data_IF_808861181276
#
_entry.id   IF_808861181276
#
_cell.length_a   1.000
_cell.length_b   1.000
_cell.length_c   1.000
_cell.angle_alpha   90.00
_cell.angle_beta   90.00
_cell.angle_gamma   90.00
#
_symmetry.space_group_name_H-M   'P 1'
#
loop_
_entity.id
_entity.type
_entity.pdbx_description
1 polymer ?
#
# COMPACT_ATOMS: atom_id res chain seq x y z
N UNK A 1 5.49 -14.05 -9.57
CA UNK A 1 4.08 -14.02 -9.34
C UNK A 1 3.76 -14.52 -8.08
N UNK A 2 4.12 -15.73 -7.00
CA UNK A 2 3.52 -15.56 -5.84
C UNK A 2 3.90 -14.69 -5.03
N UNK A 3 5.01 -14.26 -4.98
CA UNK A 3 5.95 -13.10 -4.27
C UNK A 3 4.85 -11.68 -4.17
N UNK A 4 4.44 -11.92 -5.69
CA UNK A 4 3.71 -10.29 -5.82
C UNK A 4 2.76 -10.73 -5.11
N UNK A 5 1.77 -12.08 -5.44
CA UNK A 5 0.35 -12.45 -4.35
C UNK A 5 0.48 -12.73 -3.35
N UNK A 6 1.42 -12.70 -1.89
CA UNK A 6 2.04 -12.73 -1.24
C UNK A 6 1.96 -11.39 -0.55
N UNK A 7 2.25 -10.47 -1.14
CA UNK A 7 2.81 -9.05 -1.29
C UNK A 7 1.11 -8.18 -1.45
N UNK A 8 0.34 -8.52 -2.25
CA UNK A 8 -1.05 -8.28 -2.12
C UNK A 8 -1.75 -9.16 -1.17
N UNK A 9 -1.63 -9.91 -0.79
CA UNK A 9 -2.06 -10.21 0.66
C UNK A 9 -1.75 -9.35 1.91
N UNK A 10 -0.35 -9.25 2.39
CA UNK A 10 0.27 -9.12 3.13
C UNK A 10 -0.42 -7.59 3.34
N UNK A 11 -0.32 -6.69 1.93
CA UNK A 11 -0.64 -5.42 1.64
C UNK A 11 -2.08 -4.68 2.09
N UNK A 12 -2.92 -6.02 1.60
CA UNK A 12 -4.56 -5.84 2.05
C UNK A 12 -4.54 -5.66 3.28
N UNK A 13 -3.79 -6.53 4.65
CA UNK A 13 -4.70 -6.51 5.78
C UNK A 13 -3.26 -5.70 6.85
N UNK A 14 -2.36 -5.25 6.44
CA UNK A 14 -0.85 -5.30 7.24
C UNK A 14 -0.49 -3.79 6.38
N UNK A 15 -1.26 -3.27 5.71
CA UNK A 15 -0.51 -1.47 5.29
C UNK A 15 0.77 -2.20 4.55
N UNK A 16 0.67 -1.20 3.16
CA UNK A 16 1.63 -1.08 2.22
C UNK A 16 2.73 -0.88 3.09
N UNK A 17 3.63 0.23 4.26
CA UNK A 17 4.61 -0.13 4.88
C UNK A 17 4.51 -1.37 5.80
N UNK A 18 3.66 -1.88 6.06
CA UNK A 18 4.00 -3.49 7.11
C UNK A 18 4.73 -4.09 5.33
N UNK A 19 3.99 -4.11 4.47
CA UNK A 19 4.63 -5.41 3.47
C UNK A 19 5.68 -4.45 3.01
N UNK A 20 6.04 -3.97 2.49
CA UNK A 20 7.60 -3.39 2.90
C UNK A 20 8.87 -3.83 3.72
N UNK A 21 8.14 -3.60 5.10
CA UNK A 21 9.30 -4.21 6.40
C UNK A 21 9.22 -5.26 6.28
N UNK A 22 8.01 -6.14 6.47
CA UNK A 22 7.92 -7.32 6.68
C UNK A 22 8.22 -8.32 5.46
N UNK A 23 7.94 -8.33 4.33
CA UNK A 23 8.33 -8.60 3.22
C UNK A 23 9.58 -8.96 2.34
N UNK A 24 9.93 -7.58 2.46
CA UNK A 24 11.53 -7.21 2.30
C UNK A 24 12.74 -8.04 3.11
N UNK A 25 12.62 -8.58 4.20
CA UNK A 25 13.58 -9.38 4.53
C UNK A 25 13.59 -10.88 4.29
N UNK A 26 12.09 -11.32 4.57
CA UNK A 26 12.13 -12.19 4.01
C UNK A 26 11.88 -13.13 2.27
N UNK A 27 11.88 -12.15 1.94
CA UNK A 27 12.14 -12.23 -0.15
C UNK A 27 13.59 -12.46 0.07
N UNK A 28 14.51 -11.51 0.54
CA UNK A 28 15.55 -11.06 0.32
C UNK A 28 16.31 -12.95 1.03
N UNK A 29 15.96 -13.42 2.56
CA UNK A 29 16.11 -14.49 2.80
C UNK A 29 16.21 -15.67 2.19
N UNK A 30 14.58 -15.78 1.16
CA UNK A 30 14.46 -16.98 0.15
C UNK A 30 15.60 -17.08 -0.58
N UNK A 31 15.59 -15.65 -1.88
CA UNK A 31 16.52 -15.30 -2.65
C UNK A 31 18.13 -15.81 -2.31
N UNK A 32 18.55 -15.29 -1.04
CA UNK A 32 19.49 -15.70 -0.44
C UNK A 32 19.96 -17.66 -0.52
N UNK A 33 18.82 -18.33 0.39
CA UNK A 33 18.34 -19.44 0.31
C UNK A 33 18.45 -20.36 -0.80
N UNK A 34 17.86 -20.06 -1.55
CA UNK A 34 17.56 -20.59 -2.88
C UNK A 34 18.64 -20.37 -4.18
N UNK A 35 20.03 -19.25 -3.46
CA UNK A 35 21.16 -19.42 -4.17
C UNK A 35 21.02 -18.56 -5.32
N UNK A 36 20.12 -17.56 -5.49
CA UNK A 36 19.84 -16.79 -6.97
C UNK A 36 20.44 -16.31 -6.87
N UNK A 37 21.52 -15.69 -7.65
CA UNK A 37 22.41 -14.93 -8.25
C UNK A 37 22.01 -13.31 -8.22
N UNK A 38 23.06 -12.52 -7.52
CA UNK A 38 22.73 -11.05 -7.38
C UNK A 38 21.91 -9.85 -8.44
N UNK A 39 22.00 -10.31 -9.51
CA UNK A 39 21.54 -9.47 -10.81
C UNK A 39 20.02 -10.06 -10.90
N UNK A 40 19.62 -11.10 -10.81
CA UNK A 40 18.22 -12.29 -11.13
C UNK A 40 17.28 -12.18 -9.57
N UNK A 41 17.92 -11.34 -8.30
CA UNK A 41 17.66 -10.97 -7.32
C UNK A 41 16.93 -9.41 -7.25
N UNK A 42 17.24 -8.45 -8.50
CA UNK A 42 16.48 -7.00 -8.58
C UNK A 42 15.08 -7.24 -8.71
N UNK A 43 14.80 -8.46 -9.95
CA UNK A 43 13.26 -8.76 -10.21
C UNK A 43 12.18 -9.37 -9.31
N UNK A 44 12.54 -9.37 -7.89
CA UNK A 44 11.57 -9.89 -7.07
C UNK A 44 12.16 -8.90 -5.77
N UNK A 45 12.82 -8.11 -5.89
CA UNK A 45 13.29 -7.06 -4.45
C UNK A 45 12.47 -6.48 -5.01
N UNK A 46 12.40 -5.49 -6.32
CA UNK A 46 11.30 -4.62 -6.93
C UNK A 46 10.44 -4.46 -7.13
N UNK A 47 10.00 -5.99 -7.82
CA UNK A 47 8.59 -6.67 -7.20
C UNK A 47 7.74 -6.54 -6.26
N UNK A 48 8.31 -6.80 -5.03
CA UNK A 48 8.05 -6.24 -3.46
C UNK A 48 7.84 -5.20 -3.16
N UNK A 49 8.47 -4.49 -3.76
CA UNK A 49 9.17 -2.75 -3.21
C UNK A 49 7.23 -2.62 -4.16
N UNK A 50 7.27 -2.55 -4.87
CA UNK A 50 6.36 -1.99 -5.95
C UNK A 50 4.96 -2.15 -5.73
N UNK A 51 4.63 -3.56 -5.19
CA UNK A 51 3.47 -4.65 -5.22
C UNK A 51 2.97 -3.97 -3.57
N UNK A 52 4.09 -3.90 -2.79
CA UNK A 52 3.67 -3.04 -1.50
C UNK A 52 2.56 -1.55 -1.06
N UNK A 53 2.70 -0.97 -2.73
CA UNK A 53 1.90 0.22 -2.38
C UNK A 53 0.54 0.07 -3.84
N UNK A 54 1.29 -0.95 -4.79
CA UNK A 54 0.30 -0.65 -5.66
C UNK A 54 -1.28 -1.75 -5.12
N UNK A 55 -0.62 -2.73 -4.30
CA UNK A 55 -2.20 -3.76 -3.91
C UNK A 55 -2.54 -2.89 -2.40
N UNK A 56 -2.24 -2.30 -2.13
CA UNK A 56 -2.86 -1.06 -1.01
C UNK A 56 -4.15 -0.47 -0.83
N UNK A 57 -5.29 -0.83 -2.18
CA UNK A 57 -6.12 -0.38 -2.44
C UNK A 57 -7.80 -1.23 -1.82
N UNK A 58 -7.47 -2.47 -1.38
CA UNK A 58 -9.30 -3.35 -1.48
C UNK A 58 -9.26 -2.73 -0.10
N UNK A 59 -9.03 -2.26 1.00
CA UNK A 59 -9.51 -2.36 2.50
C UNK A 59 -9.29 -1.03 2.91
N UNK A 60 -10.07 -0.16 3.69
CA UNK A 60 -9.60 0.98 4.47
C UNK A 60 -8.44 0.71 5.26
N UNK A 61 -8.62 -0.83 5.86
CA UNK A 61 -6.68 -0.54 6.76
C UNK A 61 -5.69 -0.92 5.69
N UNK A 62 -5.92 -1.00 4.77
CA UNK A 62 -5.15 -1.28 3.71
C UNK A 62 -3.77 -0.37 3.55
N UNK A 63 -4.75 0.93 3.83
CA UNK A 63 -3.55 1.99 3.85
C UNK A 63 -3.49 3.20 4.62
N UNK A 64 -2.98 4.20 5.13
CA UNK A 64 -3.77 5.23 5.40
C UNK A 64 -4.11 6.06 5.01
N UNK A 65 -3.55 6.16 3.43
CA UNK A 65 -4.48 6.96 2.19
C UNK A 65 -5.68 6.46 2.35
N UNK A 66 -6.03 5.45 2.46
CA UNK A 66 -7.24 4.78 2.85
C UNK A 66 -8.05 5.27 3.66
N UNK A 67 -7.57 5.07 4.78
CA UNK A 67 -8.36 5.66 6.22
C UNK A 67 -8.32 6.73 6.07
N UNK A 68 -7.68 7.93 5.48
CA UNK A 68 -7.71 9.50 5.67
C UNK A 68 -9.31 10.22 4.52
N UNK A 69 -8.62 9.24 3.58
CA UNK A 69 -10.28 9.38 2.66
C UNK A 69 -10.96 8.93 2.94
N UNK A 70 -11.50 7.34 3.54
CA UNK A 70 -12.69 6.71 3.50
C UNK A 70 -13.38 7.84 5.01
N UNK A 71 -12.63 8.67 5.87
CA UNK A 71 -13.06 9.37 7.09
C UNK A 71 -13.56 10.31 6.42
N UNK A 72 -12.47 11.56 5.52
CA UNK A 72 -13.23 12.49 5.17
C UNK A 72 -14.40 12.16 4.43
N UNK A 73 -14.98 10.93 3.38
CA UNK A 73 -16.20 11.42 2.60
C UNK A 73 -17.05 10.46 3.25
N UNK A 74 -16.78 9.98 4.54
CA UNK A 74 -17.61 9.41 5.47
C UNK A 74 -17.95 7.95 4.87
N UNK A 75 -17.19 7.34 3.96
CA UNK A 75 -17.24 6.19 3.53
C UNK A 75 -16.97 5.20 4.42
N UNK A 76 -18.31 4.06 5.04
CA UNK A 76 -18.14 3.00 5.26
C UNK A 76 -17.02 1.76 4.94
N UNK A 77 -16.59 1.04 6.24
CA UNK A 77 -15.96 -0.19 5.67
C UNK A 77 -16.15 -0.53 4.74
N UNK A 78 -17.77 -1.29 4.24
CA UNK A 78 -18.12 -2.40 3.49
C UNK A 78 -18.25 -1.64 2.17
N UNK A 79 -18.80 -0.50 1.77
CA UNK A 79 -18.81 0.43 0.82
C UNK A 79 -17.56 0.53 0.48
N UNK A 80 -16.63 1.01 0.97
CA UNK A 80 -15.09 1.10 0.59
C UNK A 80 -14.65 -0.34 -0.06
N UNK A 81 -14.90 -1.24 0.51
CA UNK A 81 -14.16 -2.82 -0.03
C UNK A 81 -14.99 -3.64 -1.32
N UNK A 82 -16.44 -3.47 -0.79
CA UNK A 82 -17.35 -3.42 -2.45
C UNK A 82 -16.81 -2.85 -3.21
N UNK A 83 -16.20 -1.43 -3.61
CA UNK A 83 -15.89 -0.85 -4.83
C UNK A 83 -14.38 -0.96 -5.20
N UNK A 84 -13.78 -1.12 -3.98
CA UNK A 84 -12.20 -1.57 -4.44
C UNK A 84 -11.56 -2.35 -4.27
N UNK A 85 -12.63 -3.48 -4.26
CA UNK A 85 -12.10 -5.28 -4.68
C UNK A 85 -11.31 -5.04 -5.67
N UNK A 86 -12.43 -4.66 -6.55
CA UNK A 86 -11.76 -4.97 -8.11
C UNK A 86 -10.96 -4.41 -8.72
N UNK A 87 -10.61 -2.89 -8.49
CA UNK A 87 -9.62 -2.24 -8.79
C UNK A 87 -8.22 -2.65 -8.20
N UNK A 88 -9.02 -3.52 -7.08
CA UNK A 88 -7.13 -3.77 -6.39
C UNK A 88 -7.02 -5.02 -7.53
N UNK A 89 -8.02 -5.66 -7.91
CA UNK A 89 -7.42 -7.07 -8.44
C UNK A 89 -6.72 -6.40 -9.85
N UNK A 90 -7.10 -5.90 -10.80
CA UNK A 90 -6.87 -5.28 -11.80
C UNK A 90 -5.61 -4.76 -11.20
N UNK A 91 -5.53 -3.66 -10.32
CA UNK A 91 -3.87 -3.34 -9.77
C UNK A 91 -2.88 -4.31 -9.32
N UNK A 92 -3.30 -5.53 -9.25
CA UNK A 92 -2.49 -7.14 -8.66
C UNK A 92 -1.95 -7.82 -10.09
N UNK A 93 -3.36 -7.73 -11.05
CA UNK A 93 -3.20 -8.59 -12.33
C UNK A 93 -2.04 -7.93 -13.24
N UNK A 94 -2.38 -6.44 -13.29
CA UNK A 94 -1.30 -5.48 -14.50
C UNK A 94 -0.07 -5.58 -13.50
N UNK A 95 -0.08 -5.56 -12.08
CA UNK A 95 1.81 -5.29 -11.81
C UNK A 95 2.17 -6.50 -11.97
N UNK A 96 1.78 -7.45 -11.66
CA UNK A 96 1.69 -9.24 -12.24
C UNK A 96 2.57 -9.21 -13.74
N UNK A 97 1.47 -8.78 -14.66
CA UNK A 97 1.73 -8.74 -16.21
C UNK A 97 3.10 -7.68 -16.46
N UNK A 98 2.75 -6.20 -16.35
CA UNK A 98 3.89 -5.68 -16.73
C UNK A 98 5.40 -5.66 -15.78
N UNK A 99 5.49 -6.28 -14.83
CA UNK A 99 6.72 -6.73 -14.09
C UNK A 99 7.04 -7.76 -14.69
N UNK A 100 6.23 -9.33 -15.07
CA UNK A 100 6.79 -10.13 -15.21
C UNK A 100 6.94 -9.52 -17.09
N UNK A 101 6.49 -9.21 -17.89
CA UNK A 101 6.73 -9.06 -18.98
C UNK A 101 8.14 -8.34 -19.13
N UNK A 102 8.43 -6.76 -18.09
CA UNK A 102 9.42 -6.39 -18.09
C UNK A 102 10.80 -6.61 -17.47
N UNK A 103 11.00 -8.25 -16.88
CA UNK A 103 11.58 -8.93 -15.85
C UNK A 103 11.92 -10.23 -16.74
N UNK A 104 10.94 -10.57 -17.64
CA UNK A 104 10.96 -12.10 -18.26
C UNK A 104 12.04 -12.60 -18.56
N UNK A 105 13.45 -12.12 -19.09
CA UNK A 105 14.83 -12.31 -19.22
C UNK A 105 15.46 -12.47 -18.29
N UNK A 106 15.40 -11.54 -16.94
CA UNK A 106 16.28 -11.65 -15.77
C UNK A 106 15.79 -12.71 -14.68
N UNK A 107 14.84 -13.68 -15.10
CA UNK A 107 13.69 -14.32 -13.91
C UNK A 107 14.52 -15.59 -14.13
N UNK A 108 14.75 -16.75 -13.00
CA UNK A 108 15.97 -17.75 -13.45
C UNK A 108 14.61 -18.05 -13.75
N UNK A 109 15.07 -19.46 -14.61
CA UNK A 109 13.86 -20.91 -15.30
C UNK A 109 13.88 -21.86 -13.74
N UNK A 110 14.80 -21.73 -13.09
CA UNK A 110 15.54 -22.81 -11.69
C UNK A 110 15.75 -21.90 -11.14
N UNK A 111 15.51 -22.50 -9.73
CA UNK A 111 16.35 -22.07 -8.52
C UNK A 111 16.38 -23.36 -7.53
N UNK A 112 17.48 -23.10 -6.46
CA UNK A 112 17.63 -24.26 -5.77
C UNK A 112 16.31 -24.23 -4.44
N UNK A 113 15.74 -25.28 -4.27
CA UNK A 113 14.98 -26.10 -3.00
C UNK A 113 15.30 -26.51 -2.33
N UNK A 114 16.45 -27.32 -2.61
CA UNK A 114 16.76 -29.18 -2.15
C UNK A 114 17.09 -28.43 -0.02
N UNK A 115 17.25 -27.07 0.06
CA UNK A 115 18.08 -26.81 1.43
C UNK A 115 16.55 -25.84 2.40
N UNK A 116 15.98 -26.41 1.97
CA UNK A 116 14.29 -25.50 2.53
C UNK A 116 13.93 -26.24 3.88
N UNK A 117 14.32 -25.27 4.77
CA UNK A 117 13.77 -26.09 6.13
C UNK A 117 12.29 -26.33 6.19
N UNK A 118 11.94 -27.81 7.06
CA UNK A 118 10.32 -27.57 6.76
C UNK A 118 9.27 -26.61 7.90
N UNK A 119 8.37 -25.93 7.17
CA UNK A 119 7.78 -24.91 7.56
C UNK A 119 6.94 -24.93 8.89
N UNK A 120 6.68 -26.47 9.27
CA UNK A 120 6.19 -26.90 10.73
C UNK A 120 7.53 -26.50 11.98
N UNK A 121 8.97 -26.99 11.31
CA UNK A 121 10.01 -26.47 12.11
C UNK A 121 10.06 -25.26 12.94
N UNK A 122 9.73 -24.20 11.86
CA UNK A 122 9.72 -22.49 12.19
C UNK A 122 9.28 -22.20 12.80
N UNK A 123 7.96 -22.74 13.27
CA UNK A 123 6.71 -22.29 14.01
C UNK A 123 7.27 -22.32 15.58
N UNK A 124 7.70 -21.08 16.08
CA UNK A 124 7.87 -21.11 17.75
C UNK A 124 6.72 -20.86 18.70
N UNK A 125 5.75 -20.47 18.22
CA UNK A 125 4.10 -20.30 18.92
C UNK A 125 3.25 -21.47 17.96
N UNK A 126 2.75 -22.72 18.29
CA UNK A 126 1.69 -22.86 17.36
C UNK A 126 0.17 -22.23 17.68
N UNK A 127 0.35 -21.64 18.94
CA UNK A 127 -1.08 -20.82 19.45
C UNK A 127 -1.28 -19.62 18.97
N UNK A 128 0.27 -18.79 18.81
CA UNK A 128 -0.13 -17.28 18.08
C UNK A 128 -0.27 -17.63 16.89
N UNK A 129 0.54 -18.87 16.11
CA UNK A 129 0.52 -18.68 14.42
C UNK A 129 -0.87 -19.12 14.05
N UNK A 130 -1.68 -20.26 15.27
CA UNK A 130 -3.53 -20.34 14.86
C UNK A 130 -4.06 -19.38 15.13
N UNK A 131 -3.99 -18.26 15.72
CA UNK A 131 -4.91 -17.12 16.43
C UNK A 131 -4.34 -16.09 15.15
N UNK A 132 -3.72 -16.48 14.34
CA UNK A 132 -3.43 -15.16 12.99
C UNK A 132 -4.84 -15.15 12.29
N UNK A 133 -4.99 -16.30 11.79
CA UNK A 133 -6.47 -16.35 11.05
C UNK A 133 -7.67 -15.30 11.47
N UNK A 134 -8.21 -16.53 13.18
CA UNK A 134 -9.01 -15.96 13.69
C UNK A 134 -8.78 -14.22 14.10
N UNK A 135 -7.70 -13.60 14.09
CA UNK A 135 -7.62 -12.52 14.42
C UNK A 135 -7.96 -11.37 13.28
N UNK A 136 -7.49 -11.79 11.96
CA UNK A 136 -8.07 -10.95 10.99
C UNK A 136 -8.65 -11.26 10.63
N UNK A 137 -10.21 -12.67 10.91
CA UNK A 137 -11.16 -12.03 10.28
C UNK A 137 -12.23 -11.14 11.46
N UNK A 138 -11.45 -11.32 12.79
CA UNK A 138 -12.05 -10.26 13.83
C UNK A 138 -11.75 -9.40 13.70
N UNK A 139 -10.64 -8.54 13.03
CA UNK A 139 -10.40 -7.67 12.42
C UNK A 139 -11.48 -6.51 11.36
N UNK A 140 -11.84 -8.08 10.46
CA UNK A 140 -12.47 -7.61 9.30
C UNK A 140 -13.88 -7.61 9.56
N UNK A 141 -14.59 -8.02 10.10
CA UNK A 141 -15.67 -8.35 10.88
C UNK A 141 -16.03 -6.62 12.16
N UNK A 142 -14.90 -6.75 13.00
CA UNK A 142 -14.83 -5.83 13.80
C UNK A 142 -14.66 -4.28 13.21
N UNK A 143 -13.93 -3.95 11.86
CA UNK A 143 -14.45 -2.68 10.93
C UNK A 143 -15.28 -2.55 10.50
N UNK A 144 -16.06 -4.00 10.03
CA UNK A 144 -17.35 -3.77 9.30
C UNK A 144 -18.65 -3.31 9.91
N UNK A 145 -18.76 -3.90 10.91
CA UNK A 145 -19.75 -3.56 12.30
C UNK A 145 -19.22 -1.98 12.92
N UNK A 146 -18.21 -1.69 12.90
CA UNK A 146 -17.82 -0.61 13.13
C UNK A 146 -18.07 0.47 12.10
N UNK A 147 -18.00 0.00 11.51
CA UNK A 147 -18.35 1.49 9.93
C UNK A 147 -19.58 1.60 10.03
N UNK A 148 -20.67 0.50 10.36
CA UNK A 148 -22.04 0.72 10.78
C UNK A 148 -22.29 1.76 11.28
N UNK A 149 -21.58 1.59 12.42
CA UNK A 149 -21.74 2.99 13.68
C UNK A 149 -20.77 3.84 13.96
N UNK A 150 -20.23 4.44 12.91
CA UNK A 150 -19.28 5.04 12.35
C UNK A 150 -17.91 5.05 13.91
N UNK A 151 -17.71 4.28 14.20
CA UNK A 151 -16.52 3.69 14.96
C UNK A 151 -15.57 3.53 14.16
N UNK A 152 -14.76 4.74 15.07
CA UNK A 152 -13.28 4.85 14.35
C UNK A 152 -12.43 3.79 14.44
N UNK A 153 -11.49 3.12 13.20
CA UNK A 153 -11.15 2.00 13.21
C UNK A 153 -10.07 1.32 14.06
N UNK A 154 -9.26 2.82 15.06
CA UNK A 154 -8.39 2.55 16.15
C UNK A 154 -9.49 1.74 17.28
N UNK A 155 -10.65 2.17 17.27
CA UNK A 155 -11.18 1.89 18.47
C UNK A 155 -11.52 0.46 18.75
N UNK A 156 -11.53 -0.17 17.52
CA UNK A 156 -11.65 -1.91 17.37
C UNK A 156 -9.97 -2.84 17.11
N UNK A 157 -8.94 -1.51 16.34
CA UNK A 157 -8.18 -2.33 15.93
C UNK A 157 -7.36 -2.56 17.27
N UNK A 158 -7.43 -1.36 18.03
CA UNK A 158 -6.32 -1.09 19.19
C UNK A 158 -6.54 -2.84 20.44
N UNK A 159 -7.50 -2.78 20.36
CA UNK A 159 -8.34 -4.24 21.38
C UNK A 159 -7.91 -5.45 21.09
N UNK A 160 -8.13 -5.32 20.10
CA UNK A 160 -7.94 -6.82 18.99
C UNK A 160 -6.20 -7.05 19.03
N UNK A 161 -5.46 -6.14 18.65
CA UNK A 161 -4.13 -6.47 18.55
C UNK A 161 -3.25 -6.60 20.75
N UNK A 162 -4.04 -5.52 21.08
CA UNK A 162 -3.92 -5.69 22.76
C UNK A 162 -3.91 -7.25 23.44
N UNK A 163 -5.04 -7.52 22.62
CA UNK A 163 -5.50 -8.82 23.45
C UNK A 163 -4.47 -10.00 22.52
N UNK A 164 -4.64 -10.02 21.63
CA UNK A 164 -3.35 -10.56 21.04
C UNK A 164 -1.46 -10.44 21.85
N UNK A 165 -1.41 -9.08 22.08
CA UNK A 165 0.17 -9.07 22.94
C UNK A 165 -0.19 -9.56 24.24
N UNK A 166 -1.54 -9.53 24.77
CA UNK A 166 -1.74 -10.49 26.26
C UNK A 166 -1.65 -11.46 26.06
N UNK A 167 -1.69 -12.56 25.41
CA UNK A 167 -1.55 -13.69 24.98
C UNK A 167 -0.47 -13.92 24.69
N UNK A 168 0.00 -13.59 23.76
CA UNK A 168 1.76 -13.91 23.38
C UNK A 168 2.32 -13.26 24.85
N UNK A 169 2.38 -12.61 25.67
CA UNK A 169 3.11 -11.92 26.38
C UNK A 169 2.77 -13.33 27.91
N UNK A 170 1.89 -14.24 27.83
CA UNK A 170 1.02 -15.40 28.32
C UNK A 170 2.23 -16.47 28.22
N UNK A 171 1.86 -16.63 27.36
CA UNK A 171 2.45 -17.80 26.70
C UNK A 171 3.87 -17.73 26.82
N UNK A 172 4.66 -16.66 26.41
CA UNK A 172 6.40 -16.45 27.04
C UNK A 172 7.03 -16.48 25.27
N UNK A 173 6.32 -17.28 24.48
CA UNK A 173 7.35 -17.63 23.36
C UNK A 173 7.80 -16.75 22.43
N UNK A 174 6.78 -15.54 22.39
CA UNK A 174 6.69 -14.26 21.80
C UNK A 174 7.71 -12.81 22.17
N UNK A 175 8.45 -12.14 22.24
CA UNK A 175 8.84 -11.08 22.61
C UNK A 175 7.79 -10.05 22.22
N UNK A 176 6.74 -9.49 22.69
CA UNK A 176 5.94 -8.30 22.41
C UNK A 176 6.84 -7.44 22.50
N UNK A 177 7.70 -7.25 23.92
CA UNK A 177 8.47 -5.58 24.03
C UNK A 177 9.15 -5.52 22.55
N UNK A 178 9.91 -6.72 22.03
CA UNK A 178 10.86 -6.52 21.24
C UNK A 178 10.05 -5.82 20.01
N UNK A 179 8.28 -7.01 19.36
CA UNK A 179 7.48 -6.17 18.17
C UNK A 179 6.77 -4.94 18.49
N UNK A 180 6.95 -4.51 19.61
CA UNK A 180 6.28 -3.55 19.82
C UNK A 180 7.27 -2.13 19.62
N UNK A 181 8.67 -2.59 20.14
CA UNK A 181 9.24 -1.74 19.68
C UNK A 181 9.79 -1.41 18.22
N UNK A 182 9.89 -2.69 17.71
CA UNK A 182 10.04 -2.85 16.46
C UNK A 182 8.92 -2.23 15.39
N UNK A 183 7.95 -1.60 15.80
CA UNK A 183 6.51 -1.22 15.05
C UNK A 183 7.36 0.25 14.84
N UNK A 184 6.73 0.88 12.75
CA UNK A 184 6.87 1.58 12.42
C UNK A 184 6.42 2.72 13.10
N UNK A 185 6.42 3.25 14.59
CA UNK A 185 6.44 4.76 15.05
C UNK A 185 6.07 5.46 13.72
N UNK A 186 7.18 5.74 13.07
CA UNK A 186 7.29 6.90 12.17
C UNK A 186 6.32 7.16 11.53
N UNK A 187 5.11 6.16 11.25
CA UNK A 187 4.27 6.53 10.55
C UNK A 187 3.33 7.57 11.36
N UNK A 188 3.24 7.04 12.49
CA UNK A 188 2.47 8.66 13.14
C UNK A 188 2.61 9.89 13.03
N UNK A 189 4.13 10.24 13.53
CA UNK A 189 4.80 10.97 13.88
C UNK A 189 4.76 11.61 12.45
N UNK A 190 4.66 10.94 11.08
CA UNK A 190 4.73 11.89 9.82
C UNK A 190 3.70 12.14 9.32
N UNK A 191 2.29 11.05 10.00
CA UNK A 191 0.91 11.26 9.66
C UNK A 191 0.37 12.56 10.51
N UNK A 192 0.93 12.75 11.49
CA UNK A 192 0.56 14.29 12.11
C UNK A 192 1.03 15.09 11.76
N UNK A 193 2.74 15.26 11.64
CA UNK A 193 3.30 15.91 10.90
C UNK A 193 2.97 16.42 9.39
N UNK A 194 2.68 15.65 8.58
CA UNK A 194 1.81 15.97 6.84
C UNK A 194 0.16 16.48 7.16
N UNK A 195 -0.06 16.30 8.43
CA UNK A 195 -1.48 16.96 8.68
C UNK A 195 -1.65 18.29 8.99
N UNK A 196 -0.69 18.83 9.57
CA UNK A 196 0.25 20.01 9.83
C UNK A 196 0.21 21.06 8.28
N UNK A 197 1.00 20.27 8.23
CA UNK A 197 1.77 20.83 6.69
C UNK A 197 0.69 20.95 5.85
N UNK A 198 -0.18 19.65 5.29
CA UNK A 198 -0.96 20.07 4.09
C UNK A 198 -2.25 21.33 4.80
N UNK A 199 -2.77 21.29 6.08
CA UNK A 199 -3.68 22.08 6.17
C UNK A 199 -2.77 23.67 6.49
N UNK A 200 -1.70 23.47 6.59
CA UNK A 200 -1.11 25.24 6.44
C UNK A 200 -1.09 25.25 4.77
N UNK A 201 -0.93 24.70 3.86
CA UNK A 201 -0.93 25.13 2.52
C UNK A 201 -2.10 25.20 1.79
N UNK A 202 -3.47 24.29 2.27
CA UNK A 202 -4.96 24.45 2.18
C UNK A 202 -5.34 26.27 2.65
N UNK A 203 -4.75 26.42 3.39
CA UNK A 203 -5.33 27.73 4.25
C UNK A 203 -4.06 29.11 3.38
N UNK A 204 -3.43 28.26 2.32
CA UNK A 204 -2.24 29.59 1.78
C UNK A 204 -3.10 29.33 0.34
N UNK A 205 -3.96 28.81 -0.07
CA UNK A 205 -4.49 28.48 -1.65
C UNK A 205 -3.95 27.71 -2.41
N UNK A 206 -3.44 26.65 -1.77
CA UNK A 206 -3.41 25.45 -2.90
C UNK A 206 -4.14 24.37 -2.93
N UNK A 207 -5.14 24.06 -2.20
CA UNK A 207 -6.35 23.50 -2.32
C UNK A 207 -7.26 23.95 -3.43
N UNK A 208 -7.21 25.57 -3.87
CA UNK A 208 -8.48 26.20 -4.73
C UNK A 208 -7.37 25.90 -6.21
N UNK A 209 -6.01 25.98 -6.49
CA UNK A 209 -5.18 25.70 -7.68
C UNK A 209 -5.31 24.37 -7.64
N UNK A 210 -5.57 23.14 -7.21
CA UNK A 210 -5.69 21.96 -7.35
C UNK A 210 -7.47 21.91 -7.49
N UNK A 211 -8.53 22.35 -7.39
CA UNK A 211 -9.79 22.99 -7.69
C UNK A 211 -9.93 23.18 -8.98
N UNK A 212 -9.11 23.87 -8.98
CA UNK A 212 -9.08 24.19 -10.45
C UNK A 212 -8.46 23.59 -11.69
N UNK A 213 -7.53 22.73 -11.33
CA UNK A 213 -7.05 22.12 -12.19
C UNK A 213 -8.15 20.77 -12.14
N UNK A 214 -8.47 20.42 -11.07
CA UNK A 214 -9.23 19.22 -11.26
C UNK A 214 -10.41 19.60 -12.52
N UNK A 215 -11.32 21.02 -12.16
CA UNK A 215 -12.49 21.55 -12.67
C UNK A 215 -12.46 22.10 -14.25
N UNK A 216 -10.91 22.29 -14.32
CA UNK A 216 -9.73 22.52 -16.07
C UNK A 216 -10.22 21.39 -16.71
N UNK A 217 -10.54 20.10 -16.63
CA UNK A 217 -10.95 18.78 -17.12
C UNK A 217 -12.27 18.29 -17.01
N UNK A 218 -13.35 18.98 -16.54
CA UNK A 218 -14.75 18.65 -16.02
C UNK A 218 -15.14 18.18 -17.77
N UNK A 219 -15.14 19.41 -18.33
CA UNK A 219 -15.90 19.52 -19.82
C UNK A 219 -15.17 18.09 -20.61
N UNK A 220 -14.53 17.25 -20.66
CA UNK A 220 -13.94 16.41 -21.41
C UNK A 220 -14.79 15.11 -20.61
N UNK A 221 -15.15 14.54 -21.87
CA UNK A 221 -16.03 13.14 -21.85
C UNK A 221 -15.27 12.07 -20.72
N UNK A 222 -16.39 11.40 -19.72
CA UNK A 222 -15.81 10.28 -19.36
C UNK A 222 -15.53 9.36 -20.01
N UNK A 223 -14.04 8.35 -20.17
CA UNK A 223 -13.58 8.80 -18.88
C UNK A 223 -12.44 9.39 -18.70
N UNK A 224 -12.53 10.01 -19.61
CA UNK A 224 -11.27 10.82 -19.71
C UNK A 224 -10.76 12.17 -18.98
N UNK A 225 -11.49 12.50 -18.22
CA UNK A 225 -11.74 14.06 -17.09
C UNK A 225 -11.39 12.39 -15.75
N UNK A 226 -11.60 11.90 -15.34
CA UNK A 226 -10.79 10.77 -14.16
C UNK A 226 -9.65 10.45 -14.52
N UNK A 227 -8.88 9.45 -15.62
CA UNK A 227 -7.71 9.51 -15.98
C UNK A 227 -6.92 10.74 -15.91
N UNK A 228 -7.41 11.83 -16.57
CA UNK A 228 -6.29 13.23 -16.18
C UNK A 228 -6.59 13.46 -14.47
N UNK A 229 -7.52 13.45 -13.98
CA UNK A 229 -7.41 13.49 -12.66
C UNK A 229 -6.96 12.49 -11.85
N UNK A 230 -6.48 11.26 -11.75
CA UNK A 230 -6.03 9.87 -11.41
C UNK A 230 -4.72 10.38 -11.71
N UNK A 231 -3.94 11.18 -13.09
CA UNK A 231 -2.56 11.09 -13.59
C UNK A 231 -2.24 12.47 -12.33
N UNK A 232 -3.26 13.56 -12.32
CA UNK A 232 -2.84 14.98 -11.54
C UNK A 232 -2.88 14.27 -10.09
N UNK A 233 -3.76 13.55 -9.42
CA UNK A 233 -2.95 12.91 -8.04
C UNK A 233 -1.83 12.44 -8.14
N UNK A 234 -1.80 11.22 -9.35
CA UNK A 234 -0.34 10.44 -9.06
C UNK A 234 0.69 11.67 -8.62
N UNK A 235 1.12 12.27 -9.98
CA UNK A 235 2.27 12.97 -10.17
C UNK A 235 2.22 14.04 -8.92
N UNK A 236 1.23 14.37 -8.15
CA UNK A 236 1.46 15.03 -6.87
C UNK A 236 1.98 14.31 -5.42
N UNK A 237 1.36 13.05 -5.72
CA UNK A 237 2.06 12.04 -4.68
C UNK A 237 3.35 11.42 -5.20
N UNK A 238 3.50 11.43 -6.33
CA UNK A 238 5.19 11.69 -6.60
C UNK A 238 6.18 12.50 -6.50
N UNK A 239 6.08 13.77 -6.33
CA UNK A 239 6.53 14.88 -6.04
C UNK A 239 6.79 15.38 -4.64
N UNK A 240 5.37 15.03 -4.12
CA UNK A 240 5.43 15.14 -2.13
C UNK A 240 5.17 14.11 -1.43
N UNK A 241 4.57 12.84 -2.34
CA UNK A 241 4.21 11.84 -0.94
C UNK A 241 2.89 11.72 -0.93
N UNK A 242 2.33 10.21 -1.07
CA UNK A 242 1.25 9.78 -0.80
C UNK A 242 0.26 10.56 0.19
N UNK A 243 0.72 10.71 1.61
CA UNK A 243 -0.21 11.08 2.73
C UNK A 243 -0.71 12.28 2.42
N UNK A 244 0.55 14.16 2.00
CA UNK A 244 -0.27 15.11 1.85
C UNK A 244 -0.58 14.97 0.40
N UNK A 245 -0.46 14.30 -0.48
CA UNK A 245 -0.99 14.10 -1.54
C UNK A 245 -2.99 13.90 -1.46
N UNK A 246 -3.11 13.21 -0.89
CA UNK A 246 -4.26 12.42 -0.43
C UNK A 246 -5.09 13.30 0.13
N UNK A 247 -4.28 14.23 1.12
CA UNK A 247 -5.09 15.12 2.58
C UNK A 247 -5.09 16.37 1.30
N UNK A 248 -4.52 17.01 0.16
CA UNK A 248 -4.83 18.04 -0.60
C UNK A 248 -5.93 17.74 -1.22
N UNK A 249 -6.29 16.28 -2.22
CA UNK A 249 -6.91 16.08 -2.70
C UNK A 249 -8.16 15.44 -1.97
N UNK A 250 -8.32 15.24 -1.19
CA UNK A 250 -9.50 15.60 -0.17
C UNK A 250 -10.20 16.57 -0.06
N UNK A 251 -9.17 17.51 0.35
CA UNK A 251 -9.80 19.15 0.79
C UNK A 251 -10.54 19.46 -0.64
N UNK A 252 -9.40 19.31 -1.82
CA UNK A 252 -10.39 19.90 -3.08
C UNK A 252 -11.44 19.15 -3.68
N UNK A 253 -11.60 17.81 -3.74
CA UNK A 253 -12.36 17.01 -3.95
C UNK A 253 -13.53 17.47 -3.21
N UNK A 254 -13.60 17.75 -1.44
CA UNK A 254 -15.12 18.20 -0.89
C UNK A 254 -15.36 19.35 -1.48
N UNK A 255 -15.15 20.39 -2.53
CA UNK A 255 -15.83 21.23 -2.41
C UNK A 255 -16.12 21.40 -4.08
N UNK A 256 -15.77 19.99 -4.69
CA UNK A 256 -16.31 19.65 -6.18
C UNK A 256 -17.62 19.05 -6.12
N UNK A 257 -18.85 19.02 -6.65
CA UNK A 257 -19.66 18.51 -6.43
C UNK A 257 -19.90 16.93 -7.20
N UNK A 258 -20.12 16.43 -6.48
CA UNK A 258 -20.34 14.25 -6.64
C UNK A 258 -18.91 13.99 -6.83
N UNK A 259 -18.29 14.64 -5.96
CA UNK A 259 -16.92 14.19 -6.46
C UNK A 259 -16.06 12.50 -5.79
N UNK A 260 -17.29 11.79 -5.49
CA UNK A 260 -17.13 10.70 -4.09
C UNK A 260 -15.77 9.84 -5.47
N UNK A 261 -16.60 9.39 -7.07
CA UNK A 261 -15.98 8.90 -7.60
C UNK A 261 -14.36 9.12 -7.88
N UNK A 262 -14.18 10.93 -7.98
CA UNK A 262 -12.86 11.26 -7.59
C UNK A 262 -12.09 10.79 -6.29
N UNK A 263 -13.04 11.02 -5.45
CA UNK A 263 -12.01 10.49 -3.62
C UNK A 263 -11.49 8.92 -4.18
N UNK A 264 -12.23 7.95 -4.79
CA UNK A 264 -11.70 6.56 -5.30
C UNK A 264 -10.46 6.36 -6.00
N UNK A 265 -10.65 7.26 -7.45
CA UNK A 265 -9.87 7.38 -8.12
C UNK A 265 -8.17 8.55 -7.42
N UNK A 266 -8.81 9.30 -6.52
CA UNK A 266 -7.55 9.64 -5.57
C UNK A 266 -7.13 8.67 -5.07
N UNK A 267 -7.37 7.80 -4.35
CA UNK A 267 -6.98 6.40 -3.61
C UNK A 267 -5.75 5.91 -4.35
N UNK A 268 -6.27 5.24 -5.29
CA UNK A 268 -5.83 4.76 -6.70
C UNK A 268 -4.40 5.27 -6.94
N UNK A 269 -4.60 6.46 -7.30
CA UNK A 269 -3.64 7.71 -8.14
C UNK A 269 -2.74 7.56 -6.83
N UNK A 270 -2.93 7.75 -5.44
CA UNK A 270 -1.63 7.90 -4.70
C UNK A 270 -1.80 6.63 -3.82
N UNK A 271 -1.86 5.76 -4.24
CA UNK A 271 -1.20 4.04 -3.99
C UNK A 271 -0.16 3.73 -5.36
N UNK A 272 -0.46 3.92 -6.28
CA UNK A 272 0.49 3.58 -7.54
C UNK A 272 1.33 5.16 -7.68
N UNK A 273 1.01 6.30 -8.13
CA UNK A 273 1.78 7.40 -8.16
C UNK A 273 2.82 7.41 -7.53
N UNK A 274 2.92 7.11 -6.19
CA UNK A 274 4.20 7.12 -5.39
C UNK A 274 5.40 6.51 -6.24
N UNK A 275 4.86 5.66 -7.00
CA UNK A 275 5.97 4.61 -7.61
C UNK A 275 6.72 5.26 -8.70
N UNK A 276 6.65 6.45 -9.22
CA UNK A 276 6.87 7.35 -9.90
C UNK A 276 8.32 7.96 -9.50
N UNK A 277 8.24 7.92 -7.99
CA UNK A 277 9.98 8.86 -7.40
C UNK A 277 9.69 8.20 -6.49
N UNK A 278 11.53 8.43 -5.57
CA UNK A 278 11.58 7.14 -4.25
C UNK A 278 10.87 7.99 -3.38
N UNK A 279 10.69 9.29 -3.07
CA UNK A 279 10.16 10.30 -1.98
C UNK A 279 8.67 10.11 -2.31
N UNK A 280 8.19 9.30 -2.96
CA UNK A 280 6.34 9.39 -3.18
C UNK A 280 5.76 8.43 -2.32
N UNK A 281 6.05 7.95 -1.55
CA UNK A 281 6.00 6.70 -0.33
C UNK A 281 6.80 6.69 0.83
N UNK A 282 6.34 7.07 2.34
CA UNK A 282 7.20 6.69 2.96
C UNK A 282 7.43 5.02 2.93
N UNK A 283 6.82 3.75 2.75
CA UNK A 283 6.82 2.48 2.38
C UNK A 283 7.86 2.59 1.29
N UNK A 284 8.19 3.29 0.87
CA UNK A 284 9.11 3.59 -0.89
C UNK A 284 10.74 3.66 0.16
N UNK A 285 10.72 4.58 0.88
CA UNK A 285 11.94 4.86 1.64
C UNK A 285 12.29 4.11 2.87
N UNK A 286 11.65 3.65 3.27
CA UNK A 286 11.31 2.52 4.59
C UNK A 286 12.08 1.60 4.10
N UNK A 287 11.59 1.34 2.94
CA UNK A 287 12.14 -0.07 1.94
C UNK A 287 13.57 -0.32 1.18
N UNK A 288 13.70 1.09 0.31
CA UNK A 288 14.79 1.37 0.19
C UNK A 288 16.31 1.57 1.35
N UNK A 289 15.69 1.93 2.22
CA UNK A 289 16.75 2.17 3.41
C UNK A 289 16.72 1.27 3.78
N UNK A 290 16.13 0.12 4.34
CA UNK A 290 16.37 -1.13 4.69
C UNK A 290 16.83 -1.97 4.08
N UNK A 291 16.59 -1.94 2.50
CA UNK A 291 17.59 -2.34 1.52
C UNK A 291 18.87 -1.93 1.81
N UNK A 292 19.90 -0.89 1.56
CA UNK A 292 20.98 -0.56 2.24
C UNK A 292 21.72 -0.18 3.40
N UNK A 293 20.45 0.11 4.25
CA UNK A 293 21.34 -0.51 5.47
C UNK A 293 21.47 -1.77 6.17
N UNK A 294 20.48 -2.68 5.87
CA UNK A 294 20.27 -3.95 6.55
C UNK A 294 20.99 -5.32 5.61
N UNK A 295 21.11 -5.01 4.33
CA UNK A 295 21.66 -6.41 3.08
C UNK A 295 22.53 -5.74 2.14
N UNK A 296 23.22 -4.20 2.54
CA UNK A 296 24.38 -3.24 1.47
C UNK A 296 23.31 -3.22 0.27
N UNK A 297 22.01 -3.58 -0.53
CA UNK A 297 21.52 -3.85 -1.62
C UNK A 297 21.27 -2.02 -2.01
N UNK A 298 21.52 -1.36 -3.32
CA UNK A 298 21.43 -0.13 -3.91
C UNK A 298 20.67 -0.19 -4.96
N UNK A 299 19.52 0.42 -4.97
CA UNK A 299 18.71 0.56 -5.98
C UNK A 299 18.95 2.05 -6.51
N UNK A 300 19.03 2.67 -7.31
CA UNK A 300 19.94 3.64 -7.98
C UNK A 300 18.48 4.23 -8.11
N UNK A 301 18.23 5.70 -7.94
CA UNK A 301 17.22 6.26 -7.86
C UNK A 301 16.40 6.35 -9.67
N UNK A 302 17.15 6.62 -10.53
CA UNK A 302 16.79 6.45 -12.10
C UNK A 302 16.57 5.46 -12.37
N UNK A 303 16.82 4.10 -11.81
CA UNK A 303 16.59 2.80 -12.44
C UNK A 303 15.14 2.62 -11.40
N UNK A 304 15.10 2.82 -10.34
CA UNK A 304 13.56 3.28 -9.88
C UNK A 304 12.47 3.76 -10.64
N UNK A 305 13.00 5.02 -10.56
CA UNK A 305 12.11 6.06 -11.41
C UNK A 305 11.64 5.00 -12.93
N UNK A 306 12.52 5.10 -13.42
CA UNK A 306 12.44 4.03 -15.07
C UNK A 306 11.27 2.87 -14.95
N UNK A 307 11.54 2.02 -13.82
CA UNK A 307 10.62 0.98 -13.43
C UNK A 307 9.38 1.75 -13.10
N UNK A 308 9.29 2.45 -12.25
CA UNK A 308 7.83 3.14 -12.01
C UNK A 308 7.04 3.50 -12.90
N UNK A 309 7.65 4.41 -13.88
CA UNK A 309 7.35 5.11 -15.03
C UNK A 309 6.87 3.64 -15.53
N UNK A 310 7.79 3.18 -16.61
CA UNK A 310 7.41 1.93 -17.66
C UNK A 310 6.22 1.26 -16.84
N UNK A 311 5.88 1.02 -15.60
CA UNK A 311 5.44 -0.39 -15.22
C UNK A 311 4.39 0.49 -14.09
N UNK A 312 4.52 1.28 -13.20
CA UNK A 312 3.45 1.86 -13.06
C UNK A 312 2.52 3.02 -13.77
N UNK A 313 2.65 3.10 -14.86
CA UNK A 313 1.81 4.10 -15.56
C UNK A 313 1.05 3.10 -16.37
N UNK A 314 1.26 2.24 -17.08
CA UNK A 314 -0.31 0.80 -17.37
C UNK A 314 -1.25 0.16 -16.55
N UNK A 315 -0.13 0.35 -15.51
CA UNK A 315 -0.76 -0.31 -14.05
C UNK A 315 -1.71 0.70 -13.06
N UNK A 316 -1.58 1.82 -13.21
CA UNK A 316 -2.58 3.22 -12.55
C UNK A 316 -3.48 3.24 -13.78
N UNK A 317 -3.19 3.04 -15.01
CA UNK A 317 -4.29 3.44 -16.46
C UNK A 317 -5.15 2.27 -15.91
N UNK A 318 -4.54 0.93 -16.38
CA UNK A 318 -5.85 -0.05 -15.99
C UNK A 318 -6.77 0.06 -14.51
N UNK A 319 -6.20 0.13 -13.52
CA UNK A 319 -6.67 0.19 -12.42
C UNK A 319 -7.67 1.62 -12.41
N UNK A 320 -7.36 2.61 -12.83
CA UNK A 320 -8.30 4.00 -12.83
C UNK A 320 -9.48 3.44 -13.56
N UNK A 321 -9.11 2.83 -15.05
CA UNK A 321 -10.31 2.40 -16.30
C UNK A 321 -11.03 1.29 -15.46
N UNK A 322 -10.75 0.47 -14.29
CA UNK A 322 -11.54 -0.84 -13.79
C UNK A 322 -12.83 0.27 -12.86
N UNK A 323 -12.28 1.07 -12.38
CA UNK A 323 -13.22 2.02 -11.28
C UNK A 323 -14.89 2.21 -11.85
N UNK A 324 -14.76 1.88 -13.64
CA UNK A 324 -15.71 2.80 -14.42
C UNK A 324 -16.58 1.84 -14.97
N UNK A 325 -16.23 0.08 -14.20
CA UNK A 325 -16.94 -1.14 -14.43
C UNK A 325 -18.05 -0.76 -13.02
N UNK A 326 -19.23 -0.99 -13.43
CA UNK A 326 -20.18 -1.01 -12.21
C UNK A 326 -20.02 -2.47 -11.81
N UNK A 327 -19.99 -2.65 -10.56
CA UNK A 327 -20.12 -4.42 -9.98
C UNK A 327 -21.18 -4.41 -9.65
#
# INVERSE_FOLDING_TARGET
VYLILLGAIISAFFANDGTALILTPIVISLLIRTKVNAKAMIPFIIATGFIADSSSIPLVISNLVNIVTSSYFNISFLSYAEIMFFPDLVSIAASVFFLYVYYRKEIPEKYDTEDLINPEEVIKDPLIFKLFLPVIILLIIGNSIGGLYGIPVAFISVPIVAGLAIISKLNGKVDVTKAVKEAPWQIVIFSLGMYLVVYSFGSSGFTSIMVYAINSTSFLPFPLHLLLSGYLFAAIAATMNNMPSTLLASLAIGQIHNGITLAYASVIANDIGPKFTPIGSLATLLWLFTLQRKRGIIIKPLHYMKIGFIVGLPVLTLTLLSLMIPI
#
